data_IF_452259130350
#
_entry.id   IF_452259130350
#
_cell.length_a   1.000
_cell.length_b   1.000
_cell.length_c   1.000
_cell.angle_alpha   90.00
_cell.angle_beta   90.00
_cell.angle_gamma   90.00
#
_symmetry.space_group_name_H-M   'P 1'
#
loop_
_entity.id
_entity.type
_entity.pdbx_description
1 polymer ?
#
# COMPACT_ATOMS: atom_id res chain seq x y z
N UNK A 1 -21.18 4.82 12.13
CA UNK A 1 -20.73 3.76 12.19
C UNK A 1 -19.16 4.53 12.36
N UNK A 2 -18.26 4.03 13.02
CA UNK A 2 -16.82 4.48 13.72
C UNK A 2 -15.68 3.54 12.84
N UNK A 3 -15.07 4.24 11.71
CA UNK A 3 -14.51 4.13 11.01
C UNK A 3 -12.88 3.73 11.74
N UNK A 4 -12.02 2.29 11.16
CA UNK A 4 -11.26 2.54 11.73
C UNK A 4 -9.88 2.74 10.90
N UNK A 5 -9.11 3.88 11.54
CA UNK A 5 -8.43 4.51 10.51
C UNK A 5 -7.03 3.81 10.65
N UNK A 6 -6.24 3.40 9.84
CA UNK A 6 -4.67 2.55 9.73
C UNK A 6 -4.07 3.52 9.20
N UNK A 7 -2.96 3.72 9.67
CA UNK A 7 -1.41 4.07 9.12
C UNK A 7 -0.55 3.52 8.76
N UNK A 8 -0.50 3.35 7.04
CA UNK A 8 0.76 1.84 6.78
C UNK A 8 2.36 2.98 6.37
N UNK A 9 3.32 2.30 7.47
CA UNK A 9 4.14 3.53 7.50
C UNK A 9 5.18 2.53 6.42
N UNK A 10 5.65 3.12 5.81
CA UNK A 10 6.95 2.06 4.79
C UNK A 10 8.23 2.94 5.12
N UNK A 11 9.15 2.58 6.03
CA UNK A 11 10.09 3.88 6.20
C UNK A 11 11.35 3.62 5.37
N UNK A 12 11.58 3.04 4.20
CA UNK A 12 12.74 2.86 3.63
C UNK A 12 12.61 4.06 2.87
N UNK A 13 13.64 4.05 2.28
CA UNK A 13 13.73 6.39 1.24
C UNK A 13 12.84 5.28 -0.35
N UNK A 14 13.09 4.38 -0.79
CA UNK A 14 11.97 4.21 -1.71
C UNK A 14 12.64 2.61 -1.77
N UNK A 15 12.07 2.27 -3.04
CA UNK A 15 12.26 0.96 -3.60
C UNK A 15 13.24 0.97 -5.01
N UNK A 16 14.03 -0.26 -4.52
CA UNK A 16 15.08 -0.13 -5.88
C UNK A 16 15.28 -1.69 -6.89
N UNK A 17 15.55 -1.75 -7.66
CA UNK A 17 16.05 -2.89 -8.82
C UNK A 17 16.09 -4.04 -7.78
N UNK A 18 15.48 -5.37 -7.86
CA UNK A 18 15.08 -6.31 -7.17
C UNK A 18 14.16 -6.52 -5.55
N UNK A 19 13.89 -4.91 -5.24
CA UNK A 19 12.86 -4.72 -4.32
C UNK A 19 11.86 -5.54 -4.39
N UNK A 20 10.80 -6.05 -3.90
CA UNK A 20 9.87 -6.58 -3.40
C UNK A 20 9.02 -5.96 -2.02
N UNK A 21 7.64 -4.98 -1.89
CA UNK A 21 7.04 -5.01 -1.09
C UNK A 21 5.61 -5.33 -1.26
N UNK A 22 5.03 -6.28 -0.71
CA UNK A 22 3.68 -7.03 -0.54
C UNK A 22 2.54 -6.26 0.73
N UNK A 23 1.86 -5.45 0.26
CA UNK A 23 0.81 -4.91 1.33
C UNK A 23 -0.16 -6.00 0.93
N UNK A 24 -0.80 -6.61 2.38
CA UNK A 24 -2.19 -7.81 2.19
C UNK A 24 -3.11 -7.05 3.47
N UNK A 25 -4.16 -6.94 3.26
CA UNK A 25 -5.34 -6.08 3.81
C UNK A 25 -6.65 -7.32 3.63
N UNK A 26 -7.10 -7.99 4.60
CA UNK A 26 -8.30 -8.65 5.07
C UNK A 26 -8.94 -8.23 5.64
N UNK A 27 -10.30 -7.86 5.36
CA UNK A 27 -11.27 -7.09 6.03
C UNK A 27 -12.43 -7.56 6.42
N UNK A 28 -12.33 -8.16 7.91
CA UNK A 28 -14.05 -9.10 8.52
C UNK A 28 -15.19 -8.63 7.77
N UNK A 29 -16.21 -9.50 7.92
CA UNK A 29 -17.76 -9.12 7.69
C UNK A 29 -18.25 -7.36 8.45
N UNK A 30 -18.73 -6.90 7.98
CA UNK A 30 -19.30 -5.42 8.01
C UNK A 30 -18.24 -4.29 8.90
N UNK A 31 -17.01 -4.88 8.43
CA UNK A 31 -16.40 -3.48 9.23
C UNK A 31 -16.11 -2.48 8.48
N UNK A 32 -15.33 -1.33 8.86
CA UNK A 32 -15.57 -0.25 8.08
C UNK A 32 -13.78 0.36 8.14
N UNK A 33 -13.04 0.39 7.30
CA UNK A 33 -11.45 0.37 7.26
C UNK A 33 -11.01 1.76 6.36
N UNK A 34 -10.73 2.62 6.93
CA UNK A 34 -9.63 3.53 6.31
C UNK A 34 -8.18 3.10 6.38
N UNK A 35 -7.01 3.46 4.97
CA UNK A 35 -6.05 2.74 5.22
C UNK A 35 -5.10 3.88 4.69
N UNK A 36 -4.42 4.75 4.79
CA UNK A 36 -3.36 6.03 4.53
C UNK A 36 -2.08 5.41 4.41
N UNK A 37 -1.23 5.76 3.58
CA UNK A 37 -0.03 5.87 3.88
C UNK A 37 0.90 7.22 3.61
N UNK A 38 1.51 7.29 4.95
CA UNK A 38 2.47 8.74 4.73
C UNK A 38 3.22 8.78 3.51
N UNK A 39 3.43 9.66 2.90
CA UNK A 39 4.52 10.17 1.59
C UNK A 39 4.31 9.21 0.49
N UNK A 40 4.73 9.75 -0.65
CA UNK A 40 4.66 9.10 -1.88
C UNK A 40 5.72 7.56 -2.07
N UNK A 41 5.17 6.67 -2.59
CA UNK A 41 6.38 5.31 -2.80
C UNK A 41 7.43 6.05 -3.75
N UNK A 42 8.07 5.59 -3.94
CA UNK A 42 9.71 6.24 -4.35
C UNK A 42 10.06 4.92 -5.42
N UNK A 43 10.18 4.60 -6.45
CA UNK A 43 10.86 4.07 -7.02
C UNK A 43 11.72 4.79 -7.69
N UNK A 44 13.04 4.25 -7.92
CA UNK A 44 14.10 4.68 -8.47
C UNK A 44 14.92 4.16 -9.33
N UNK A 45 15.60 4.14 -10.46
CA UNK A 45 16.03 3.41 -12.02
C UNK A 45 16.86 2.57 -11.14
N UNK A 46 16.13 1.44 -11.35
CA UNK A 46 16.93 -0.14 -11.67
C UNK A 46 18.15 -0.29 -13.08
N UNK A 47 19.35 -0.86 -12.63
CA UNK A 47 20.22 -1.40 -13.60
C UNK A 47 19.60 -2.70 -14.00
N UNK A 48 18.45 -3.06 -14.23
CA UNK A 48 17.80 -4.76 -14.63
C UNK A 48 16.98 -4.82 -13.88
N UNK A 49 17.55 -5.09 -12.84
CA UNK A 49 16.02 -6.20 -11.71
C UNK A 49 14.69 -5.20 -11.50
N UNK A 50 14.06 -6.06 -12.03
CA UNK A 50 12.72 -5.53 -11.91
C UNK A 50 12.07 -5.04 -9.85
N UNK A 51 11.98 -4.05 -9.72
CA UNK A 51 11.25 -3.14 -8.55
C UNK A 51 9.57 -3.25 -8.62
N UNK A 52 9.32 -3.98 -7.57
CA UNK A 52 8.16 -4.86 -7.42
C UNK A 52 7.00 -4.60 -6.06
N UNK A 53 6.12 -3.84 -6.22
CA UNK A 53 4.90 -3.80 -5.47
C UNK A 53 3.61 -4.51 -5.92
N UNK A 54 3.75 -5.12 -4.81
CA UNK A 54 1.86 -6.02 -5.03
C UNK A 54 0.97 -5.66 -3.93
N UNK A 55 -0.06 -5.74 -3.81
CA UNK A 55 -1.25 -5.00 -3.42
C UNK A 55 -2.50 -5.96 -3.29
N UNK A 56 -2.72 -6.56 -2.37
CA UNK A 56 -3.94 -7.65 -2.23
C UNK A 56 -5.06 -7.09 -1.20
N UNK A 57 -6.24 -6.91 -1.52
CA UNK A 57 -6.96 -6.53 -0.63
C UNK A 57 -8.43 -7.28 -0.67
N UNK A 58 -8.33 -7.89 0.36
CA UNK A 58 -9.79 -9.05 0.25
C UNK A 58 -10.55 -8.59 1.24
N UNK A 59 -11.98 -8.15 0.85
CA UNK A 59 -12.94 -7.81 1.67
C UNK A 59 -13.88 -8.84 2.22
N UNK A 60 -14.48 -8.97 2.49
CA UNK A 60 -15.71 -10.25 3.03
C UNK A 60 -16.95 -9.15 3.32
N UNK A 61 -18.06 -10.02 3.16
CA UNK A 61 -19.59 -9.46 2.83
C UNK A 61 -19.93 -7.89 3.63
N UNK A 62 -20.35 -7.19 3.23
CA UNK A 62 -20.91 -6.11 3.87
C UNK A 62 -19.52 -5.06 4.19
N UNK A 63 -17.96 -5.50 4.25
CA UNK A 63 -16.67 -4.61 4.73
C UNK A 63 -16.73 -3.51 3.79
N UNK A 64 -16.34 -1.90 4.49
CA UNK A 64 -15.86 -1.13 3.22
C UNK A 64 -14.67 -0.71 3.53
N UNK A 65 -13.80 -0.68 2.86
CA UNK A 65 -12.51 -0.57 2.71
C UNK A 65 -12.15 0.92 2.42
N UNK A 66 -11.68 1.74 2.59
CA UNK A 66 -10.91 3.13 1.78
C UNK A 66 -9.62 3.35 2.17
N UNK A 67 -9.32 3.05 0.63
CA UNK A 67 -7.72 2.44 0.40
C UNK A 67 -6.94 4.04 0.05
N UNK A 68 -6.38 4.50 0.74
CA UNK A 68 -5.58 6.17 0.37
C UNK A 68 -4.17 5.86 0.03
N UNK A 69 -3.71 5.25 -0.39
CA UNK A 69 -1.93 5.79 -0.08
C UNK A 69 -1.55 6.99 -0.99
N UNK A 70 -0.37 7.41 -1.16
CA UNK A 70 -0.28 8.61 -1.89
C UNK A 70 0.50 7.85 -3.33
N UNK A 71 0.28 8.95 -4.35
CA UNK A 71 0.76 8.91 -5.76
C UNK A 71 2.15 8.00 -5.38
N UNK A 72 2.52 7.09 -6.65
CA UNK A 72 4.18 6.92 -7.04
C UNK A 72 4.77 7.52 -7.49
N UNK A 73 5.89 8.13 -6.93
CA UNK A 73 6.92 8.74 -7.68
C UNK A 73 8.26 7.90 -8.28
N UNK A 74 8.36 7.82 -9.74
CA UNK A 74 8.96 7.62 -10.26
C UNK A 74 10.54 8.43 -10.78
N UNK A 75 11.80 7.90 -9.98
CA UNK A 75 12.98 8.54 -10.13
C UNK A 75 13.65 8.28 -11.40
N UNK A 76 14.03 9.22 -12.30
CA UNK A 76 14.87 9.26 -13.76
C UNK A 76 15.34 7.97 -13.57
#
# INVERSE_FOLDING_TARGET
EETCHLYLLHPPGGIVGGDELTISAHLAPGCHTLITMPGASKFYRSSGAQALVRQQLTLAPQATLEWLPQDAIFFP
#
